data_IF_127333215058
#
_entry.id   IF_127333215058
#
_cell.length_a   1.000
_cell.length_b   1.000
_cell.length_c   1.000
_cell.angle_alpha   90.00
_cell.angle_beta   90.00
_cell.angle_gamma   90.00
#
_symmetry.space_group_name_H-M   'P 1'
#
loop_
_entity.id
_entity.type
_entity.pdbx_description
1 polymer ?
#
# COMPACT_ATOMS: atom_id res chain seq x y z
N UNK A 1 48.66 2.76 -38.58
CA UNK A 1 48.50 4.35 -37.92
C UNK A 1 48.07 5.28 -38.93
N UNK A 2 46.81 6.21 -38.55
CA UNK A 2 46.25 6.38 -37.91
C UNK A 2 44.73 6.36 -38.02
N UNK A 3 44.17 6.16 -36.57
CA UNK A 3 42.54 6.44 -36.57
C UNK A 3 42.13 8.27 -36.14
N UNK A 4 40.96 8.05 -36.97
CA UNK A 4 40.43 9.15 -37.00
C UNK A 4 39.38 9.32 -36.04
N UNK A 5 38.79 8.93 -34.61
CA UNK A 5 37.98 9.76 -34.01
C UNK A 5 37.75 10.88 -34.06
N UNK A 6 37.14 11.77 -34.62
CA UNK A 6 36.74 13.20 -34.31
C UNK A 6 36.42 12.97 -32.61
N UNK A 7 36.66 14.48 -32.00
CA UNK A 7 36.53 14.46 -30.90
C UNK A 7 34.73 14.77 -30.86
N UNK A 8 34.07 14.28 -29.77
CA UNK A 8 32.70 14.82 -29.51
C UNK A 8 32.56 16.36 -28.86
N UNK A 9 31.92 17.24 -29.11
CA UNK A 9 31.84 18.44 -28.44
C UNK A 9 30.82 18.50 -27.75
N UNK A 10 30.21 18.61 -26.74
CA UNK A 10 28.92 18.94 -26.28
C UNK A 10 28.38 20.46 -26.62
N UNK A 11 27.31 20.52 -26.95
CA UNK A 11 26.44 21.84 -27.34
C UNK A 11 25.96 22.79 -26.13
N UNK A 12 26.81 23.83 -26.13
CA UNK A 12 26.89 25.05 -25.34
C UNK A 12 25.72 25.31 -24.60
N UNK A 13 25.66 25.52 -23.32
CA UNK A 13 23.95 25.39 -22.66
C UNK A 13 23.51 27.07 -23.17
N UNK A 14 22.59 27.04 -23.51
CA UNK A 14 21.86 28.10 -23.87
C UNK A 14 21.08 28.50 -22.41
N UNK A 15 21.75 29.99 -21.81
CA UNK A 15 20.64 30.21 -20.79
C UNK A 15 19.41 30.23 -20.56
N UNK A 16 18.89 29.62 -19.74
CA UNK A 16 17.63 28.91 -18.92
C UNK A 16 17.08 30.57 -18.73
N UNK A 17 15.60 31.08 -19.41
CA UNK A 17 14.99 32.04 -18.86
C UNK A 17 14.19 31.41 -17.53
N UNK A 18 14.52 32.38 -16.89
CA UNK A 18 13.96 31.99 -15.20
C UNK A 18 12.35 32.10 -15.49
N UNK A 19 11.93 30.42 -15.24
CA UNK A 19 10.70 30.76 -14.54
C UNK A 19 10.55 30.04 -13.26
N UNK A 20 9.87 31.10 -12.26
CA UNK A 20 9.28 31.01 -10.91
C UNK A 20 8.97 29.48 -10.96
N UNK A 21 9.91 28.88 -10.47
CA UNK A 21 9.07 27.40 -9.78
C UNK A 21 7.84 27.90 -8.73
N UNK A 22 7.04 27.46 -9.33
CA UNK A 22 5.96 27.62 -7.96
C UNK A 22 6.32 26.46 -7.11
N UNK A 23 6.68 26.48 -6.00
CA UNK A 23 6.66 25.36 -4.92
C UNK A 23 6.02 24.31 -5.07
N UNK A 24 5.60 23.21 -5.95
CA UNK A 24 5.10 22.33 -5.79
C UNK A 24 5.03 20.89 -5.01
N UNK A 25 4.46 21.14 -3.66
CA UNK A 25 5.25 19.97 -3.09
C UNK A 25 5.28 18.74 -3.94
N UNK A 26 6.54 17.96 -3.84
CA UNK A 26 6.21 16.72 -4.28
C UNK A 26 5.15 15.81 -4.45
N UNK A 27 4.97 15.23 -5.62
CA UNK A 27 4.16 14.04 -5.52
C UNK A 27 4.19 13.07 -4.35
N UNK A 28 2.96 12.48 -3.41
CA UNK A 28 3.11 11.76 -2.63
C UNK A 28 4.32 10.13 -3.07
N UNK A 29 4.93 9.87 -2.57
CA UNK A 29 5.44 8.78 -2.90
C UNK A 29 5.65 7.78 -1.85
N UNK A 30 5.52 6.37 -1.77
CA UNK A 30 5.74 5.14 -1.14
C UNK A 30 6.70 5.43 0.12
N UNK A 31 7.94 6.18 -0.71
CA UNK A 31 9.05 6.15 0.11
C UNK A 31 8.91 6.91 1.13
N UNK A 32 8.36 7.82 1.54
CA UNK A 32 7.64 8.60 2.70
C UNK A 32 6.75 7.43 3.76
N UNK A 33 6.60 6.33 3.57
CA UNK A 33 6.00 5.45 4.70
C UNK A 33 7.30 5.24 5.45
N UNK A 34 7.08 6.10 6.61
CA UNK A 34 8.06 5.59 7.75
C UNK A 34 8.03 3.68 7.74
N UNK A 35 9.92 3.85 8.19
CA UNK A 35 9.97 2.34 7.73
C UNK A 35 10.60 1.93 9.86
N UNK A 36 10.12 0.83 10.05
CA UNK A 36 10.52 0.07 11.16
C UNK A 36 11.47 -0.87 11.32
N UNK A 37 12.16 -0.66 12.39
CA UNK A 37 13.31 -1.73 12.45
C UNK A 37 12.73 -3.49 12.36
N UNK A 38 11.69 -3.35 12.86
CA UNK A 38 10.77 -4.99 12.86
C UNK A 38 9.01 -4.67 12.99
N UNK A 39 8.36 -5.49 12.94
CA UNK A 39 6.68 -5.35 12.66
C UNK A 39 6.57 -4.75 13.61
N UNK A 40 5.51 -3.60 13.88
CA UNK A 40 5.07 -3.69 15.26
C UNK A 40 3.70 -4.16 15.80
N UNK A 41 4.05 -3.92 17.13
CA UNK A 41 3.21 -4.67 18.07
C UNK A 41 1.56 -4.74 17.27
N UNK A 42 1.41 -6.03 16.73
CA UNK A 42 0.26 -6.74 16.34
C UNK A 42 -1.16 -6.80 17.32
N UNK A 43 -1.75 -5.56 16.70
CA UNK A 43 -2.97 -6.16 17.12
C UNK A 43 -3.92 -7.64 16.93
N UNK A 44 -4.07 -8.44 17.99
CA UNK A 44 -4.57 -9.82 17.84
C UNK A 44 -5.48 -9.92 18.47
N UNK A 45 -7.13 -9.81 17.90
CA UNK A 45 -8.44 -10.46 18.40
C UNK A 45 -8.20 -11.16 19.89
N UNK A 46 -7.45 -11.82 20.41
CA UNK A 46 -7.06 -13.00 21.22
C UNK A 46 -6.87 -12.02 22.52
N UNK A 47 -6.03 -11.10 22.15
CA UNK A 47 -5.18 -10.15 23.59
C UNK A 47 -6.30 -9.60 24.29
N UNK A 48 -7.32 -9.02 23.47
CA UNK A 48 -8.12 -7.83 24.00
C UNK A 48 -8.93 -8.19 25.53
N UNK A 49 -8.87 -9.22 25.89
CA UNK A 49 -9.72 -10.03 26.94
C UNK A 49 -9.07 -10.20 28.16
N UNK A 50 -7.64 -9.79 28.98
CA UNK A 50 -6.90 -10.16 29.64
C UNK A 50 -6.08 -9.51 30.57
N UNK A 51 -6.57 -8.14 30.31
CA UNK A 51 -5.73 -6.94 31.30
C UNK A 51 -6.43 -6.12 31.82
N UNK A 52 -7.50 -6.24 33.07
CA UNK A 52 -7.93 -4.84 33.92
C UNK A 52 -6.57 -3.96 34.84
N UNK A 53 -6.37 -3.08 34.18
CA UNK A 53 -6.10 -2.20 35.37
C UNK A 53 -4.86 -1.84 36.13
N UNK A 54 -3.82 -1.17 35.55
CA UNK A 54 -2.12 -0.86 36.46
C UNK A 54 -2.40 0.63 36.41
N UNK A 55 -2.89 1.39 36.17
CA UNK A 55 -2.47 2.89 36.09
C UNK A 55 -1.32 3.07 35.29
N UNK A 56 -0.79 2.63 34.31
CA UNK A 56 0.80 3.49 33.41
C UNK A 56 0.55 3.99 32.87
N UNK A 57 1.23 4.87 32.28
CA UNK A 57 0.94 6.19 31.24
C UNK A 57 0.49 5.59 30.19
N UNK A 58 -0.31 5.59 29.60
CA UNK A 58 -1.59 5.59 28.22
C UNK A 58 -0.28 5.62 27.13
N UNK A 59 0.40 4.79 27.00
CA UNK A 59 1.17 4.12 25.74
C UNK A 59 0.42 4.13 24.69
N UNK A 60 0.29 5.26 24.05
CA UNK A 60 -0.49 5.16 23.04
C UNK A 60 -0.02 4.37 21.60
N UNK A 61 -0.18 3.05 21.97
CA UNK A 61 0.28 2.28 21.54
C UNK A 61 -0.83 2.14 20.17
N UNK A 62 -0.44 2.87 19.30
CA UNK A 62 -1.20 2.98 17.37
C UNK A 62 -0.82 1.29 16.84
N UNK A 63 -2.36 0.64 17.56
CA UNK A 63 -2.79 -0.07 16.62
C UNK A 63 -2.18 -0.68 15.11
N UNK A 64 -2.07 -1.40 14.52
CA UNK A 64 -1.50 -1.78 13.45
C UNK A 64 -1.91 -2.70 12.75
N UNK A 65 -2.75 -2.83 11.37
CA UNK A 65 -3.24 -3.79 10.66
C UNK A 65 -2.08 -4.41 9.39
N UNK A 66 -1.70 -5.44 9.49
CA UNK A 66 -1.02 -6.24 7.98
C UNK A 66 -1.76 -5.93 7.39
N UNK A 67 -1.42 -5.75 6.04
CA UNK A 67 -1.82 -5.77 4.86
C UNK A 67 -0.97 -6.84 3.49
N UNK A 68 -1.61 -7.55 2.79
CA UNK A 68 -1.04 -8.73 2.15
C UNK A 68 -0.59 -7.72 0.99
N UNK A 69 0.39 -8.33 0.10
CA UNK A 69 0.47 -7.46 -1.04
C UNK A 69 -0.28 -8.03 -1.89
N UNK A 70 -1.07 -7.46 -2.24
CA UNK A 70 -2.38 -7.42 -3.28
C UNK A 70 -2.72 -5.83 -3.84
N UNK A 71 -3.05 -5.70 -5.33
CA UNK A 71 -3.38 -4.22 -5.52
C UNK A 71 -4.39 -3.91 -4.99
N UNK A 72 -5.24 -4.53 -4.25
CA UNK A 72 -6.45 -4.27 -3.37
C UNK A 72 -5.94 -3.75 -2.19
N UNK A 73 -5.05 -4.50 -1.79
CA UNK A 73 -4.25 -4.25 -0.48
C UNK A 73 -3.73 -3.25 -0.36
N UNK A 74 -2.62 -2.91 -1.39
CA UNK A 74 -1.82 -1.70 -1.49
C UNK A 74 -2.46 -0.44 -1.97
N UNK A 75 -3.69 -0.48 -2.86
CA UNK A 75 -4.54 0.51 -2.97
C UNK A 75 -5.16 1.66 -1.79
N UNK A 76 -5.35 0.21 -1.10
CA UNK A 76 -5.97 0.95 0.19
C UNK A 76 -5.46 1.26 1.29
N UNK A 77 -3.97 0.96 1.46
CA UNK A 77 -3.20 1.63 1.96
C UNK A 77 -2.30 2.81 1.71
N UNK A 78 -2.62 3.19 0.10
CA UNK A 78 -1.94 4.73 -0.53
C UNK A 78 -3.45 5.14 -0.30
N UNK A 79 -4.96 4.97 -0.22
CA UNK A 79 -5.43 6.10 -0.14
C UNK A 79 -5.44 6.60 1.05
N UNK A 80 -5.46 5.46 2.49
CA UNK A 80 -4.71 5.98 3.73
C UNK A 80 -4.30 7.44 3.99
N UNK A 81 -2.98 7.06 3.33
CA UNK A 81 -1.89 8.75 2.71
C UNK A 81 -0.82 7.72 3.54
N UNK A 82 0.31 8.21 3.38
CA UNK A 82 1.50 7.95 3.73
C UNK A 82 2.03 7.91 5.16
N UNK A 83 1.51 9.18 5.51
CA UNK A 83 1.07 9.46 7.12
C UNK A 83 0.48 8.54 7.90
N UNK A 84 -0.03 7.48 7.55
CA UNK A 84 -1.13 6.44 8.47
C UNK A 84 -0.38 5.02 8.14
N UNK A 85 0.93 4.51 7.29
CA UNK A 85 1.54 3.53 6.83
C UNK A 85 2.52 3.44 7.65
N UNK A 86 3.29 2.46 7.87
CA UNK A 86 4.13 1.73 7.98
C UNK A 86 4.53 0.72 7.16
N UNK A 87 5.74 0.55 7.10
CA UNK A 87 7.08 -0.85 6.55
C UNK A 87 7.82 -1.46 7.30
N UNK A 88 8.10 -2.79 7.31
CA UNK A 88 9.60 -3.25 7.84
C UNK A 88 9.90 -4.08 6.97
N UNK A 89 10.79 -4.32 6.96
CA UNK A 89 11.91 -5.46 6.06
C UNK A 89 10.58 -6.67 5.99
N UNK A 90 10.37 -7.69 4.87
CA UNK A 90 9.87 -8.85 5.29
C UNK A 90 11.27 -10.07 4.91
N UNK A 91 11.35 -10.36 6.52
CA UNK A 91 12.46 -11.50 6.77
C UNK A 91 11.55 -13.20 6.85
N UNK A 92 10.57 -13.13 6.63
CA UNK A 92 10.14 -14.48 6.16
C UNK A 92 10.17 -15.21 5.17
N UNK A 93 10.05 -16.85 5.23
CA UNK A 93 10.23 -16.98 3.91
C UNK A 93 8.73 -16.98 3.27
N UNK A 94 8.59 -16.93 2.00
CA UNK A 94 7.53 -16.33 1.29
C UNK A 94 6.27 -18.11 1.41
N UNK A 95 5.33 -17.13 1.84
CA UNK A 95 4.46 -19.02 1.83
C UNK A 95 3.95 -19.30 0.98
N UNK A 96 4.06 -20.57 0.96
CA UNK A 96 3.72 -21.89 -0.41
C UNK A 96 2.31 -21.51 -0.94
N UNK A 97 2.61 -21.71 -2.39
CA UNK A 97 1.13 -21.55 -3.25
C UNK A 97 0.78 -22.70 -3.03
N UNK A 98 -0.64 -22.75 -3.28
CA UNK A 98 -1.48 -23.82 -2.88
C UNK A 98 -2.05 -23.46 -4.71
N UNK A 99 -1.93 -24.31 -5.50
CA UNK A 99 -2.53 -24.93 -6.66
C UNK A 99 -3.68 -25.99 -6.79
N UNK A 100 -4.80 -25.09 -7.31
CA UNK A 100 -5.92 -26.24 -7.56
C UNK A 100 -6.15 -26.40 -9.15
N UNK A 101 -5.82 -27.33 -9.51
CA UNK A 101 -6.22 -28.15 -10.66
C UNK A 101 -7.15 -29.01 -11.23
N UNK A 102 -8.42 -28.41 -11.81
CA UNK A 102 -9.37 -28.42 -12.14
C UNK A 102 -9.29 -29.60 -13.73
N UNK A 103 -9.89 -31.21 -13.41
CA UNK A 103 -9.73 -31.80 -15.07
C UNK A 103 -10.85 -31.29 -15.68
N UNK A 104 -10.45 -31.88 -17.33
CA UNK A 104 -11.76 -32.05 -17.76
C UNK A 104 -12.84 -33.32 -17.22
N UNK A 105 -12.31 -33.99 -16.80
CA UNK A 105 -13.59 -34.56 -16.04
C UNK A 105 -14.42 -33.65 -14.44
N UNK A 106 -14.02 -32.87 -14.38
CA UNK A 106 -14.47 -32.12 -13.06
C UNK A 106 -13.95 -32.23 -12.13
N UNK A 107 -13.18 -33.41 -12.08
CA UNK A 107 -11.97 -33.75 -10.83
C UNK A 107 -11.13 -32.50 -10.15
N UNK A 108 -10.92 -32.00 -9.23
CA UNK A 108 -10.11 -31.02 -8.48
C UNK A 108 -9.07 -32.19 -7.94
N UNK A 109 -7.68 -31.25 -8.37
CA UNK A 109 -5.86 -31.89 -7.70
C UNK A 109 -5.66 -30.46 -7.16
N UNK A 110 -5.24 -30.38 -5.29
CA UNK A 110 -4.94 -29.68 -4.87
C UNK A 110 -3.20 -30.08 -4.33
N UNK A 111 -2.30 -29.31 -4.76
CA UNK A 111 -1.01 -29.50 -3.58
C UNK A 111 -0.71 -28.23 -3.80
N UNK A 112 1.04 -28.02 -3.00
CA UNK A 112 1.51 -27.29 -2.29
C UNK A 112 2.91 -26.87 -3.08
N UNK A 113 2.96 -25.70 -3.28
CA UNK A 113 4.70 -25.82 -4.24
C UNK A 113 5.25 -24.87 -3.55
N UNK A 114 6.73 -24.15 -2.93
CA UNK A 114 7.46 -23.75 -2.52
C UNK A 114 7.13 -22.13 -3.82
N UNK A 115 6.73 -21.06 -3.05
CA UNK A 115 7.21 -20.22 -3.53
C UNK A 115 8.40 -19.54 -3.94
N UNK A 116 8.82 -19.26 -5.29
CA UNK A 116 9.74 -18.93 -5.62
C UNK A 116 10.07 -17.62 -5.67
N UNK A 117 11.58 -16.87 -5.58
CA UNK A 117 11.79 -15.33 -6.43
C UNK A 117 10.68 -14.87 -7.60
N UNK A 118 10.59 -15.97 -8.22
CA UNK A 118 10.15 -15.45 -9.50
C UNK A 118 8.34 -15.31 -9.49
N UNK A 119 8.13 -16.38 -8.68
CA UNK A 119 6.03 -15.97 -8.60
C UNK A 119 6.14 -14.82 -7.77
N UNK A 120 7.41 -14.35 -6.39
CA UNK A 120 7.22 -13.17 -6.06
C UNK A 120 7.19 -12.19 -7.59
N UNK A 121 8.15 -12.35 -7.94
CA UNK A 121 8.32 -10.61 -9.06
C UNK A 121 6.89 -10.70 -9.98
N UNK A 122 6.10 -11.82 -10.16
CA UNK A 122 4.93 -11.74 -11.08
C UNK A 122 3.83 -11.38 -10.34
N UNK A 123 4.19 -10.91 -8.73
CA UNK A 123 3.22 -10.70 -7.88
C UNK A 123 3.22 -9.31 -7.65
N UNK A 124 4.16 -8.86 -7.27
CA UNK A 124 4.64 -7.28 -7.70
C UNK A 124 4.41 -6.79 -9.00
N UNK A 125 4.74 -7.68 -9.91
CA UNK A 125 4.61 -6.78 -11.47
C UNK A 125 3.21 -6.33 -11.20
N UNK A 126 2.17 -8.01 -11.14
CA UNK A 126 0.57 -7.68 -10.89
C UNK A 126 -0.11 -6.69 -9.64
N UNK A 127 0.40 -6.48 -8.91
CA UNK A 127 0.50 -5.06 -8.17
C UNK A 127 0.83 -3.97 -8.52
N UNK A 128 1.84 -3.47 -9.36
CA UNK A 128 2.22 -3.12 -9.97
C UNK A 128 1.30 -2.13 -11.30
N UNK A 129 0.65 -3.17 -11.78
CA UNK A 129 -0.07 -3.00 -13.01
C UNK A 129 -1.45 -2.61 -12.47
N UNK A 130 -2.08 -3.10 -11.43
CA UNK A 130 -2.84 -2.35 -10.85
C UNK A 130 -2.90 -0.92 -10.01
N UNK A 131 -1.50 -0.88 -9.59
CA UNK A 131 -1.79 0.53 -9.13
C UNK A 131 -1.08 1.36 -10.23
N UNK A 132 -0.63 1.81 -11.21
CA UNK A 132 -0.46 2.13 -12.14
C UNK A 132 -1.61 2.52 -13.13
N UNK A 133 -2.83 1.58 -13.28
CA UNK A 133 -3.99 2.22 -13.67
C UNK A 133 -5.02 3.01 -13.08
N UNK A 134 -4.23 2.59 -11.45
CA UNK A 134 -5.20 3.96 -10.78
C UNK A 134 -4.50 5.18 -10.68
N UNK A 135 -3.26 5.32 -11.27
CA UNK A 135 -2.12 6.26 -11.33
C UNK A 135 -1.62 6.24 -9.82
N UNK A 136 -1.42 5.63 -9.40
CA UNK A 136 -0.35 4.83 -7.69
C UNK A 136 0.73 4.31 -8.39
N UNK A 137 2.16 5.58 -7.77
CA UNK A 137 3.51 4.90 -8.14
C UNK A 137 3.57 3.57 -7.63
N UNK A 138 4.70 2.72 -8.52
CA UNK A 138 4.94 1.21 -8.17
C UNK A 138 5.29 1.06 -6.72
N UNK A 139 5.29 0.21 -6.06
CA UNK A 139 5.33 0.21 -4.34
C UNK A 139 6.68 -0.18 -4.33
N UNK A 140 7.62 -0.25 -3.41
CA UNK A 140 8.55 -1.03 -3.01
C UNK A 140 8.73 -2.47 -2.92
N UNK A 141 8.80 -3.46 -3.27
CA UNK A 141 9.12 -4.50 -2.73
C UNK A 141 9.79 -5.16 -1.48
N UNK A 142 9.63 -6.42 -1.04
CA UNK A 142 10.52 -6.81 -0.03
C UNK A 142 10.07 -5.86 1.41
N UNK A 143 8.74 -5.78 1.66
CA UNK A 143 8.55 -5.54 2.82
C UNK A 143 7.00 -5.69 3.23
N UNK A 144 6.56 -5.72 4.44
CA UNK A 144 5.60 -6.00 5.11
C UNK A 144 4.82 -4.16 5.33
N UNK A 145 3.55 -4.34 4.93
CA UNK A 145 3.04 -2.98 4.94
C UNK A 145 2.16 -3.28 6.37
N UNK A 146 1.65 -1.84 6.63
CA UNK A 146 1.29 -1.78 7.92
C UNK A 146 0.38 -0.51 7.96
N UNK A 147 -1.40 -0.69 8.25
CA UNK A 147 -2.17 0.37 8.63
C UNK A 147 -2.14 0.85 9.83
N UNK A 148 -1.94 1.83 10.62
CA UNK A 148 -1.98 2.34 11.61
C UNK A 148 -3.49 2.94 12.08
N UNK A 149 -4.24 1.75 12.59
CA UNK A 149 -5.98 2.45 13.05
C UNK A 149 -5.79 4.15 13.53
N UNK A 150 -6.99 4.54 13.24
CA UNK A 150 -7.90 5.79 13.91
C UNK A 150 -7.73 5.57 15.45
N UNK A 151 -7.58 6.49 15.97
CA UNK A 151 -7.80 6.15 17.45
C UNK A 151 -9.15 5.64 17.71
N UNK A 152 -10.20 6.43 16.79
CA UNK A 152 -11.68 6.03 17.34
C UNK A 152 -11.89 4.55 16.80
N UNK A 153 -11.00 3.64 16.55
CA UNK A 153 -11.33 2.68 16.00
C UNK A 153 -10.79 1.27 17.24
N UNK A 154 -11.72 0.33 17.55
CA UNK A 154 -11.47 -0.14 18.64
C UNK A 154 -10.69 -1.72 17.98
N UNK A 155 -10.19 -1.87 17.08
CA UNK A 155 -9.53 -2.94 16.57
C UNK A 155 -9.76 -3.00 14.99
N UNK A 156 -9.53 -4.39 14.41
CA UNK A 156 -9.44 -4.73 13.08
C UNK A 156 -10.84 -4.98 12.60
N UNK A 157 -12.35 -5.23 13.10
CA UNK A 157 -13.35 -5.41 12.49
C UNK A 157 -14.30 -4.07 12.74
N UNK A 158 -14.19 -3.57 13.87
CA UNK A 158 -14.34 -2.11 14.23
C UNK A 158 -13.80 -0.65 13.07
N UNK A 159 -12.98 -1.11 12.68
CA UNK A 159 -12.17 -0.21 11.24
C UNK A 159 -12.94 -0.71 10.26
N UNK A 160 -12.48 -2.43 9.74
CA UNK A 160 -13.68 -2.83 8.74
C UNK A 160 -15.00 -2.32 8.02
N UNK A 161 -15.97 -2.95 9.86
CA UNK A 161 -17.06 -2.36 9.21
C UNK A 161 -17.57 -0.47 9.24
N UNK A 162 -16.29 -0.03 9.92
CA UNK A 162 -16.89 1.43 9.30
C UNK A 162 -16.29 1.63 8.16
N UNK A 163 -14.99 1.27 7.88
CA UNK A 163 -14.65 1.11 6.54
C UNK A 163 -15.67 0.89 4.64
N UNK A 164 -15.98 0.11 5.40
CA UNK A 164 -17.74 -0.81 4.54
C UNK A 164 -18.82 0.32 4.93
N UNK A 165 -18.93 0.89 5.66
CA UNK A 165 -20.31 1.97 6.11
C UNK A 165 -20.05 3.41 5.26
N UNK A 166 -18.81 3.79 5.42
CA UNK A 166 -18.21 4.67 4.52
C UNK A 166 -18.15 4.88 3.10
N UNK A 167 -17.14 3.76 2.42
CA UNK A 167 -17.74 3.27 1.06
C UNK A 167 -19.15 2.94 0.90
N UNK A 168 -20.12 2.73 1.56
CA UNK A 168 -21.61 2.01 1.07
C UNK A 168 -21.23 1.28 0.58
N UNK A 169 -22.64 0.64 0.22
CA UNK A 169 -23.17 -0.67 -0.28
C UNK A 169 -22.32 -0.99 -1.78
N UNK A 170 -22.01 -2.31 -2.23
CA UNK A 170 -21.74 -2.69 -3.47
C UNK A 170 -19.99 -2.15 -4.05
N UNK A 171 -19.65 -1.27 -3.07
CA UNK A 171 -18.09 -0.83 -3.90
C UNK A 171 -17.01 -1.93 -3.51
N UNK A 172 -17.34 -2.86 -2.76
CA UNK A 172 -15.83 -3.83 -2.15
C UNK A 172 -16.20 -4.83 -3.12
N UNK A 173 -17.28 -4.98 -4.22
CA UNK A 173 -17.61 -6.02 -4.76
C UNK A 173 -18.11 -6.13 -6.78
N UNK A 174 -17.85 -4.57 -6.97
CA UNK A 174 -17.98 -4.27 -8.48
C UNK A 174 -17.13 -3.68 -9.12
N UNK A 175 -16.42 -4.14 -9.99
CA UNK A 175 -15.23 -3.20 -10.49
C UNK A 175 -13.97 -3.48 -10.24
N UNK A 176 -12.89 -2.33 -11.54
CA UNK A 176 -11.86 -2.90 -11.08
C UNK A 176 -11.11 -1.53 -9.62
N UNK A 177 -9.94 -2.31 -9.06
CA UNK A 177 -9.87 -1.48 -7.84
C UNK A 177 -9.36 -0.12 -8.24
N UNK A 178 -9.29 0.13 -9.01
CA UNK A 178 -8.59 1.77 -9.73
C UNK A 178 -9.81 2.56 -10.20
N UNK A 179 -10.95 2.31 -9.69
CA UNK A 179 -12.13 3.06 -10.28
C UNK A 179 -12.41 3.46 -8.43
N UNK A 180 -12.26 2.66 -7.33
CA UNK A 180 -12.30 3.23 -6.19
C UNK A 180 -11.38 4.14 -5.68
N UNK A 181 -10.79 4.25 -5.87
CA UNK A 181 -9.17 4.59 -5.28
C UNK A 181 -9.85 6.42 -4.95
N UNK A 182 -10.50 7.13 -5.52
CA UNK A 182 -11.37 8.57 -4.78
C UNK A 182 -12.37 8.11 -3.57
N UNK A 183 -13.11 7.39 -3.82
CA UNK A 183 -13.61 6.54 -3.43
C UNK A 183 -13.26 6.09 -1.61
N UNK A 184 -12.13 5.49 -1.66
CA UNK A 184 -11.04 5.10 -0.28
C UNK A 184 -10.71 6.25 0.30
N UNK A 185 -10.03 7.15 -0.53
CA UNK A 185 -8.96 8.53 -0.03
C UNK A 185 -10.54 9.52 1.20
N UNK A 186 -12.09 9.24 0.13
CA UNK A 186 -12.99 9.90 1.56
C UNK A 186 -13.08 9.43 2.48
N UNK A 187 -13.05 7.90 2.45
CA UNK A 187 -13.73 7.20 3.11
C UNK A 187 -12.32 7.36 4.51
N UNK A 188 -11.20 7.08 3.81
CA UNK A 188 -10.40 7.33 4.93
C UNK A 188 -10.18 9.22 5.84
N UNK A 189 -10.78 10.20 4.51
CA UNK A 189 -10.79 11.60 5.42
C UNK A 189 -11.48 11.59 6.60
N UNK A 190 -12.69 10.50 6.22
CA UNK A 190 -13.98 10.48 7.71
C UNK A 190 -13.24 9.48 8.41
N UNK A 191 -12.55 8.42 8.10
CA UNK A 191 -12.14 7.78 9.63
C UNK A 191 -11.10 8.71 10.60
N UNK A 192 -9.98 9.53 9.76
CA UNK A 192 -8.84 9.85 10.62
C UNK A 192 -9.33 11.10 11.09
N UNK A 193 -10.07 11.67 10.31
CA UNK A 193 -10.88 13.14 10.80
C UNK A 193 -10.89 14.36 10.05
N UNK A 194 -9.66 14.04 8.96
CA UNK A 194 -9.42 14.50 7.90
C UNK A 194 -10.46 15.01 7.06
N UNK A 195 -10.65 16.10 6.41
CA UNK A 195 -11.06 16.88 5.21
C UNK A 195 -10.88 15.75 4.00
N UNK A 196 -12.35 15.63 3.25
CA UNK A 196 -12.12 14.68 2.19
C UNK A 196 -11.42 15.00 0.76
N UNK A 197 -10.56 14.66 0.71
CA UNK A 197 -9.74 15.29 -0.87
C UNK A 197 -10.54 15.95 -1.65
N UNK A 198 -10.42 17.53 -2.44
CA UNK A 198 -11.30 17.85 -3.60
C UNK A 198 -11.31 17.05 -4.49
N UNK A 199 -12.30 16.89 -4.67
CA UNK A 199 -12.86 15.66 -6.50
C UNK A 199 -12.25 16.28 -7.56
N UNK A 200 -11.65 17.73 -7.71
CA UNK A 200 -11.38 18.44 -8.51
C UNK A 200 -9.31 17.83 -8.69
N UNK A 201 -8.76 17.74 -7.68
CA UNK A 201 -7.44 17.62 -8.37
C UNK A 201 -6.54 17.15 -9.25
N UNK A 202 -7.18 17.17 -10.20
CA UNK A 202 -6.45 16.46 -11.82
C UNK A 202 -5.40 17.71 -11.93
N UNK A 203 -4.18 17.94 -11.85
CA UNK A 203 -3.23 18.94 -12.61
C UNK A 203 -2.17 18.45 -13.33
#
# INVERSE_FOLDING_TARGET
>A
MPDRRTPWHPPQAVPRVGHRTCDHDPDPSWSDCAVLDGPPERWCPKDADDRADDGSCAREEARYLEYSESGWSMMILWAAGTEHIVRCLETRPPPPVRVTHVREDGTEQRWELERTRHDQADIDLFVDTVLGEAGVPAQPSGYRWFLRLPDSCRGADDFAARLRAALGPGRLQTGPPSEDLAAFRRAFAVLYGGAPPDPGGAG
#
